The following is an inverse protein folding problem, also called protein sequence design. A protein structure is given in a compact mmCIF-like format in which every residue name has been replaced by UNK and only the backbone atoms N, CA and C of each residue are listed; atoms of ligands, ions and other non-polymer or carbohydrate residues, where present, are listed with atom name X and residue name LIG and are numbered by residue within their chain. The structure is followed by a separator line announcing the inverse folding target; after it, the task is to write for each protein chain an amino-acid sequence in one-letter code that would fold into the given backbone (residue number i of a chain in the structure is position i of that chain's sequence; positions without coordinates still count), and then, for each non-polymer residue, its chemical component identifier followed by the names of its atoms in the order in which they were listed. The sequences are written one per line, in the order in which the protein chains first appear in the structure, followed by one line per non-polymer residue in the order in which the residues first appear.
data_IF_554752531704
#
_entry.id   IF_554752531704
#
_cell.length_a   1.000
_cell.length_b   1.000
_cell.length_c   1.000
_cell.angle_alpha   90.00
_cell.angle_beta   90.00
_cell.angle_gamma   90.00
#
_symmetry.space_group_name_H-M   'P 1'
#
loop_
_entity.id
_entity.type
_entity.pdbx_description
1 polymer ?
#
# COMPACT_ATOMS: atom_id res chain seq x y z
N UNK A 1 40.46 -35.50 36.36
CA UNK A 1 39.78 -33.87 35.84
C UNK A 1 39.89 -33.63 34.65
N UNK A 2 38.42 -33.93 33.96
CA UNK A 2 38.45 -33.68 32.68
C UNK A 2 37.17 -32.24 32.93
N UNK A 3 37.69 -31.14 32.15
CA UNK A 3 36.84 -29.73 32.21
C UNK A 3 35.91 -30.19 30.50
N UNK A 4 34.86 -29.84 30.73
CA UNK A 4 33.99 -30.03 29.55
C UNK A 4 33.63 -28.34 29.37
N UNK A 5 34.06 -27.74 28.20
CA UNK A 5 33.94 -26.84 28.07
C UNK A 5 32.80 -26.90 26.79
N UNK A 6 31.49 -26.41 27.31
CA UNK A 6 30.21 -26.24 26.83
C UNK A 6 30.48 -25.10 25.88
N UNK A 7 30.36 -25.66 24.46
CA UNK A 7 30.17 -24.18 23.49
C UNK A 7 29.11 -23.58 23.16
N UNK A 8 28.38 -23.07 23.81
CA UNK A 8 27.30 -22.26 23.42
C UNK A 8 27.73 -21.47 22.01
N UNK A 9 26.64 -22.51 20.85
CA UNK A 9 26.79 -21.17 19.81
C UNK A 9 25.97 -19.83 19.50
N UNK A 10 27.14 -19.13 19.37
CA UNK A 10 27.06 -17.40 18.93
C UNK A 10 25.83 -17.34 18.47
N UNK A 11 24.80 -16.67 19.00
CA UNK A 11 23.65 -16.10 18.63
C UNK A 11 23.56 -15.43 17.38
N UNK A 12 24.78 -14.75 16.63
CA UNK A 12 24.98 -13.59 15.75
C UNK A 12 24.54 -14.43 14.61
N UNK A 13 24.41 -15.47 14.30
CA UNK A 13 24.28 -16.02 12.61
C UNK A 13 22.93 -16.40 12.02
N UNK A 14 22.01 -15.61 12.20
CA UNK A 14 20.95 -16.02 11.63
C UNK A 14 19.60 -14.37 11.45
N UNK A 15 20.28 -13.61 10.37
CA UNK A 15 19.68 -12.58 10.03
C UNK A 15 20.20 -12.60 8.42
N UNK A 16 19.36 -13.30 7.96
CA UNK A 16 18.19 -13.24 6.34
C UNK A 16 18.16 -11.79 6.19
N UNK A 17 18.79 -11.22 5.69
CA UNK A 17 18.05 -9.76 4.92
C UNK A 17 17.43 -10.43 3.99
N UNK A 18 15.96 -10.18 3.80
CA UNK A 18 15.69 -10.31 2.90
C UNK A 18 15.45 -9.57 1.50
N UNK A 19 16.69 -9.66 1.45
CA UNK A 19 17.19 -8.95 -0.31
C UNK A 19 16.33 -9.76 -1.24
N UNK A 20 15.80 -8.83 -2.21
CA UNK A 20 15.30 -8.89 -3.19
C UNK A 20 16.47 -9.16 -4.66
N UNK A 21 16.50 -10.52 -4.88
CA UNK A 21 17.16 -11.08 -5.55
C UNK A 21 17.25 -10.65 -6.99
N UNK A 22 18.28 -10.23 -8.04
CA UNK A 22 18.35 -9.08 -8.66
C UNK A 22 18.39 -10.41 -10.05
N UNK A 23 18.31 -11.24 -9.61
CA UNK A 23 18.21 -12.27 -10.97
C UNK A 23 16.96 -11.97 -12.74
N UNK A 24 16.15 -11.41 -12.24
CA UNK A 24 15.54 -11.01 -13.62
C UNK A 24 15.51 -9.38 -13.79
N UNK A 25 15.83 -8.60 -13.41
CA UNK A 25 16.16 -7.48 -13.65
C UNK A 25 16.40 -7.43 -15.51
N UNK A 26 16.94 -8.14 -16.35
CA UNK A 26 16.57 -8.77 -17.87
C UNK A 26 15.84 -9.26 -18.36
N UNK A 27 14.73 -9.70 -17.78
CA UNK A 27 13.26 -10.01 -18.47
C UNK A 27 12.46 -9.25 -19.36
N UNK A 28 12.10 -8.89 -20.05
CA UNK A 28 11.05 -8.52 -20.74
C UNK A 28 9.61 -8.95 -20.34
N UNK A 29 8.96 -8.46 -19.80
CA UNK A 29 8.05 -8.78 -19.03
C UNK A 29 6.18 -8.37 -19.96
N UNK A 30 5.22 -9.06 -19.57
CA UNK A 30 3.98 -8.49 -19.94
C UNK A 30 3.53 -8.15 -18.19
N UNK A 31 3.03 -7.30 -17.90
CA UNK A 31 2.31 -6.72 -16.69
C UNK A 31 1.35 -6.30 -16.91
N UNK A 32 0.16 -6.14 -15.98
CA UNK A 32 -1.29 -5.75 -16.02
C UNK A 32 -1.02 -5.39 -14.68
N UNK A 33 -1.67 -4.20 -14.90
CA UNK A 33 -1.81 -3.05 -13.69
C UNK A 33 -3.20 -2.64 -13.58
N UNK A 34 -3.99 -3.26 -12.54
CA UNK A 34 -5.34 -3.60 -12.13
C UNK A 34 -5.43 -2.08 -11.18
N UNK A 35 -6.22 -1.08 -11.78
CA UNK A 35 -6.21 0.12 -10.94
C UNK A 35 -5.45 1.05 -11.74
N UNK A 36 -4.50 1.09 -13.48
CA UNK A 36 -3.67 1.34 -13.89
C UNK A 36 -4.12 3.10 -14.17
N UNK A 37 -5.46 3.62 -13.88
CA UNK A 37 -5.36 5.21 -14.47
C UNK A 37 -5.55 5.81 -13.10
N UNK A 38 -5.17 5.17 -11.95
CA UNK A 38 -5.46 5.81 -10.41
C UNK A 38 -4.26 6.62 -9.98
N UNK A 39 -4.15 7.23 -9.29
CA UNK A 39 -3.02 7.80 -8.02
C UNK A 39 -1.35 6.76 -8.14
N UNK A 40 -1.85 5.64 -7.90
CA UNK A 40 -0.75 4.27 -7.94
C UNK A 40 -0.51 3.82 -9.39
N UNK A 41 -1.59 3.48 -9.46
CA UNK A 41 -1.16 2.83 -11.20
C UNK A 41 -0.87 3.95 -11.93
N UNK A 42 -0.86 5.05 -12.48
CA UNK A 42 0.16 5.52 -13.63
C UNK A 42 0.93 5.91 -13.19
N UNK A 43 1.43 6.24 -11.94
CA UNK A 43 3.04 6.26 -11.66
C UNK A 43 3.58 4.82 -11.68
N UNK A 44 3.15 3.92 -11.55
CA UNK A 44 3.22 2.16 -11.82
C UNK A 44 3.99 1.98 -12.84
N UNK A 45 2.84 2.15 -13.85
CA UNK A 45 2.50 2.02 -15.13
C UNK A 45 3.58 3.04 -16.14
N UNK A 46 4.01 4.09 -15.53
CA UNK A 46 5.10 4.80 -16.15
C UNK A 46 6.12 4.06 -15.79
N UNK A 47 6.95 3.91 -14.35
CA UNK A 47 7.50 3.60 -13.72
C UNK A 47 8.40 1.73 -14.27
N UNK A 48 7.05 0.89 -14.99
CA UNK A 48 7.69 -0.71 -15.54
C UNK A 48 7.46 -0.30 -16.86
N UNK A 49 7.47 0.77 -17.68
CA UNK A 49 7.50 1.15 -19.20
C UNK A 49 8.45 1.94 -19.23
N UNK A 50 9.36 2.38 -18.39
CA UNK A 50 10.63 3.05 -18.58
C UNK A 50 11.64 1.64 -18.39
N UNK A 51 11.19 0.47 -17.70
CA UNK A 51 12.16 -0.63 -17.41
C UNK A 51 12.12 -1.35 -18.24
N UNK A 52 11.45 -1.07 -19.44
CA UNK A 52 11.07 -1.93 -20.61
C UNK A 52 10.23 -2.88 -20.56
N UNK A 53 9.41 -3.34 -19.60
CA UNK A 53 8.26 -3.92 -20.09
C UNK A 53 6.91 -3.20 -20.54
N UNK A 54 5.96 -4.62 -21.14
CA UNK A 54 4.95 -4.42 -21.75
C UNK A 54 3.78 -4.23 -20.29
N UNK A 55 2.93 -3.00 -20.52
CA UNK A 55 2.52 -2.68 -19.15
C UNK A 55 1.20 -2.05 -19.88
N UNK A 56 -0.11 -3.48 -19.18
CA UNK A 56 -1.10 -2.93 -19.72
C UNK A 56 -2.13 -2.30 -18.37
N UNK A 57 -2.48 -1.10 -18.45
CA UNK A 57 -3.33 0.37 -17.71
C UNK A 57 -4.58 -0.37 -17.56
N UNK A 58 -4.84 -1.28 -16.76
CA UNK A 58 -6.33 -1.74 -16.58
C UNK A 58 -7.37 -0.97 -15.58
N UNK A 59 -8.41 -0.84 -16.24
CA UNK A 59 -9.31 0.08 -15.37
C UNK A 59 -10.79 -0.06 -15.84
N UNK A 60 -11.92 0.45 -15.16
CA UNK A 60 -12.82 0.61 -16.22
C UNK A 60 -12.98 1.56 -17.43
N UNK A 61 -12.30 2.42 -17.37
CA UNK A 61 -12.28 3.18 -18.79
C UNK A 61 -11.51 3.31 -19.90
N UNK A 62 -10.59 1.55 -19.36
CA UNK A 62 -10.21 1.12 -20.76
C UNK A 62 -10.70 -0.19 -21.22
N UNK A 63 -11.50 -0.07 -20.37
CA UNK A 63 -12.65 -1.53 -20.94
C UNK A 63 -12.20 -3.05 -20.02
N UNK A 64 -11.76 -2.99 -18.47
CA UNK A 64 -11.44 -4.10 -17.68
C UNK A 64 -11.85 -3.53 -16.53
N UNK A 65 -13.05 -4.27 -16.19
CA UNK A 65 -13.94 -4.01 -15.32
C UNK A 65 -14.03 -5.72 -14.12
N UNK A 66 -13.34 -5.45 -13.07
CA UNK A 66 -13.16 -6.64 -12.13
C UNK A 66 -14.23 -7.40 -11.33
N UNK A 67 -14.96 -6.11 -11.19
CA UNK A 67 -16.64 -6.13 -10.89
C UNK A 67 -16.94 -7.54 -11.74
N UNK A 68 -17.19 -6.80 -12.62
CA UNK A 68 -17.83 -7.71 -14.17
C UNK A 68 -17.20 -8.74 -14.37
N UNK A 69 -15.96 -8.45 -14.48
CA UNK A 69 -15.68 -9.68 -14.72
C UNK A 69 -15.25 -9.30 -16.57
N UNK A 70 -15.49 -8.16 -17.32
CA UNK A 70 -15.47 -7.52 -18.41
C UNK A 70 -13.72 -7.23 -19.03
N UNK A 71 -13.83 -7.70 -20.07
CA UNK A 71 -12.11 -7.77 -20.36
C UNK A 71 -11.02 -8.51 -19.59
N UNK A 72 -11.02 -9.08 -18.76
CA UNK A 72 -10.15 -9.22 -18.10
C UNK A 72 -9.30 -10.72 -18.37
N UNK A 73 -10.09 -11.41 -19.00
CA UNK A 73 -9.66 -12.40 -20.04
C UNK A 73 -8.67 -12.04 -20.83
N UNK A 74 -9.37 -11.12 -21.84
CA UNK A 74 -8.08 -10.42 -22.91
C UNK A 74 -7.38 -9.66 -22.42
N UNK A 75 -7.30 -8.59 -21.33
CA UNK A 75 -5.99 -7.88 -20.65
C UNK A 75 -4.87 -9.20 -20.36
N UNK A 76 -5.62 -9.96 -19.19
CA UNK A 76 -4.37 -10.99 -19.04
C UNK A 76 -3.60 -11.72 -20.18
N UNK A 77 -4.27 -12.17 -21.54
CA UNK A 77 -3.87 -12.93 -22.10
C UNK A 77 -1.95 -12.75 -22.32
N UNK A 78 -1.14 -13.99 -21.91
CA UNK A 78 0.37 -13.53 -21.95
C UNK A 78 0.54 -13.28 -20.85
N UNK A 79 0.12 -12.21 -19.82
CA UNK A 79 0.28 -11.79 -18.91
C UNK A 79 1.37 -12.79 -17.57
N UNK A 80 2.57 -12.29 -17.48
CA UNK A 80 3.27 -12.98 -16.48
C UNK A 80 3.05 -12.37 -15.21
N UNK A 81 2.54 -11.11 -14.64
CA UNK A 81 2.46 -10.01 -13.45
C UNK A 81 1.35 -9.74 -13.68
N UNK A 82 0.59 -9.46 -12.55
CA UNK A 82 -0.38 -8.49 -12.39
C UNK A 82 -0.41 -7.53 -10.97
N UNK A 83 -0.69 -6.55 -11.18
CA UNK A 83 -0.51 -5.74 -9.90
C UNK A 83 -1.76 -5.01 -9.64
N UNK A 84 -2.22 -5.66 -8.17
CA UNK A 84 -3.71 -4.90 -7.88
C UNK A 84 -3.55 -3.61 -7.11
N UNK A 85 -3.87 -2.69 -7.78
CA UNK A 85 -3.91 -1.28 -6.88
C UNK A 85 -5.37 -0.55 -7.03
N UNK A 86 -6.14 -1.36 -7.57
CA UNK A 86 -7.59 -1.06 -7.46
C UNK A 86 -7.99 -0.60 -5.86
N UNK A 87 -9.31 0.38 -6.08
CA UNK A 87 -9.52 0.96 -4.72
C UNK A 87 -10.87 1.17 -4.44
N UNK A 88 -11.92 0.99 -3.12
CA UNK A 88 -13.32 0.85 -3.86
C UNK A 88 -13.42 2.26 -3.97
N UNK A 89 -14.53 2.74 -5.00
CA UNK A 89 -15.35 3.93 -5.31
C UNK A 89 -16.10 4.69 -3.88
N UNK A 90 -16.24 3.97 -2.98
CA UNK A 90 -16.99 4.02 -1.75
C UNK A 90 -16.39 3.85 -0.12
N UNK A 91 -16.59 4.38 0.29
CA UNK A 91 -16.15 4.20 1.85
C UNK A 91 -16.82 3.33 2.65
N UNK A 92 -18.45 3.32 2.09
CA UNK A 92 -19.33 2.36 3.01
C UNK A 92 -19.35 1.19 3.15
N UNK A 93 -19.03 1.22 4.67
CA UNK A 93 -18.56 -0.70 4.92
C UNK A 93 -19.29 -1.94 4.41
N UNK A 94 -20.31 -2.03 4.05
CA UNK A 94 -20.59 -3.00 3.34
C UNK A 94 -20.65 -2.49 1.41
N UNK A 95 -20.22 -1.72 1.04
CA UNK A 95 -19.80 -1.34 -0.25
C UNK A 95 -18.27 -1.59 -0.57
N UNK A 96 -17.51 -1.17 0.27
CA UNK A 96 -16.22 -1.47 0.00
C UNK A 96 -15.68 -2.87 0.71
N UNK A 97 -16.19 -3.56 1.23
CA UNK A 97 -16.26 -5.08 1.20
C UNK A 97 -17.03 -5.73 0.14
N UNK A 98 -18.43 -5.79 -0.63
CA UNK A 98 -18.63 -6.59 -1.45
C UNK A 98 -17.36 -5.85 -2.94
N UNK A 99 -16.83 -4.64 -2.82
CA UNK A 99 -15.67 -4.44 -4.10
C UNK A 99 -14.80 -5.64 -3.72
N UNK A 100 -14.20 -5.50 -2.51
CA UNK A 100 -12.93 -6.08 -2.46
C UNK A 100 -12.96 -7.79 -2.62
N UNK A 101 -14.23 -8.16 -2.24
CA UNK A 101 -14.49 -9.47 -2.07
C UNK A 101 -14.90 -10.01 -3.94
N UNK A 102 -15.80 -8.87 -4.34
CA UNK A 102 -16.06 -9.42 -5.79
C UNK A 102 -14.99 -9.16 -6.65
N UNK A 103 -14.29 -8.03 -7.05
CA UNK A 103 -13.16 -7.77 -7.64
C UNK A 103 -11.78 -8.93 -7.61
N UNK A 104 -11.48 -8.99 -6.30
CA UNK A 104 -10.69 -10.06 -5.84
C UNK A 104 -10.95 -11.39 -6.44
N UNK A 105 -12.14 -12.07 -5.98
CA UNK A 105 -12.31 -13.48 -6.49
C UNK A 105 -12.62 -13.61 -8.32
N UNK A 106 -13.25 -12.42 -8.92
CA UNK A 106 -13.29 -12.41 -10.43
C UNK A 106 -11.59 -12.30 -10.96
N UNK A 107 -10.68 -11.38 -10.37
CA UNK A 107 -9.54 -10.86 -10.60
C UNK A 107 -8.61 -12.39 -10.47
N UNK A 108 -8.66 -13.14 -9.67
CA UNK A 108 -7.73 -14.46 -9.09
C UNK A 108 -8.05 -15.50 -9.51
N UNK A 109 -9.59 -15.62 -10.14
CA UNK A 109 -9.45 -16.40 -10.98
C UNK A 109 -9.70 -16.81 -12.27
N UNK A 110 -9.86 -15.30 -13.06
CA UNK A 110 -9.11 -15.09 -14.82
C UNK A 110 -7.66 -14.94 -14.47
N UNK A 111 -6.75 -14.49 -13.42
CA UNK A 111 -5.42 -14.92 -13.31
C UNK A 111 -5.02 -16.37 -13.52
N UNK A 112 -5.89 -17.66 -12.53
CA UNK A 112 -5.38 -18.85 -12.31
C UNK A 112 -6.08 -19.28 -14.15
N UNK A 113 -6.94 -19.02 -14.98
CA UNK A 113 -7.50 -19.27 -15.86
C UNK A 113 -6.20 -18.84 -16.93
N UNK A 114 -5.51 -17.94 -16.73
CA UNK A 114 -4.58 -16.84 -17.54
C UNK A 114 -2.90 -17.73 -17.66
N UNK A 115 -2.48 -18.39 -16.10
CA UNK A 115 -1.38 -19.11 -16.24
C UNK A 115 -0.49 -17.40 -15.27
N UNK A 116 -1.04 -16.54 -15.00
CA UNK A 116 -0.34 -15.97 -14.31
C UNK A 116 0.47 -16.36 -12.92
N UNK A 117 2.03 -15.92 -13.41
CA UNK A 117 2.81 -16.29 -12.05
C UNK A 117 3.36 -15.72 -10.81
N UNK A 118 2.42 -14.19 -10.51
CA UNK A 118 2.74 -13.58 -9.73
C UNK A 118 2.24 -12.64 -9.62
N UNK A 119 1.00 -12.27 -8.31
CA UNK A 119 -0.01 -11.74 -7.92
C UNK A 119 0.88 -10.93 -6.88
N UNK A 120 0.76 -9.50 -6.97
CA UNK A 120 1.14 -8.24 -6.43
C UNK A 120 -0.08 -7.52 -5.74
N UNK A 121 -0.17 -7.36 -4.51
CA UNK A 121 -1.35 -6.48 -4.43
C UNK A 121 -0.72 -5.09 -3.24
N UNK A 122 -1.81 -3.99 -3.63
CA UNK A 122 -1.37 -2.66 -2.73
C UNK A 122 -2.22 -2.82 -1.49
N UNK A 123 -1.94 -3.29 -0.16
CA UNK A 123 -2.66 -3.13 0.80
C UNK A 123 -2.32 -1.96 1.47
N UNK A 124 -2.56 -1.97 3.10
CA UNK A 124 -2.23 -0.83 4.07
C UNK A 124 -2.09 -1.37 5.21
N UNK A 125 -1.21 -0.82 5.80
CA UNK A 125 -0.07 -0.91 6.71
C UNK A 125 -1.74 -0.71 8.34
N UNK A 126 -1.52 -1.40 8.98
CA UNK A 126 -2.62 -1.93 10.07
C UNK A 126 -4.04 -2.64 9.69
N UNK A 127 -3.84 -3.40 8.71
CA UNK A 127 -4.82 -4.54 8.17
C UNK A 127 -5.70 -5.02 9.28
N UNK A 128 -4.29 -5.40 9.55
CA UNK A 128 -4.61 -6.58 11.05
C UNK A 128 -4.74 -6.30 12.44
N UNK A 129 -4.71 -4.79 12.19
CA UNK A 129 -4.80 -4.30 13.96
C UNK A 129 -6.02 -3.14 13.79
N UNK A 130 -6.71 -2.89 12.72
CA UNK A 130 -7.68 -1.86 13.09
C UNK A 130 -9.19 -2.07 12.44
N UNK A 131 -9.44 -3.77 12.85
CA UNK A 131 -10.54 -4.58 12.52
C UNK A 131 -12.04 -3.49 12.72
N UNK A 132 -12.03 -2.36 13.68
CA UNK A 132 -12.92 -2.07 13.82
C UNK A 132 -13.85 -1.09 12.53
N UNK A 133 -12.88 -0.65 11.91
CA UNK A 133 -12.96 -0.36 10.26
C UNK A 133 -13.82 -0.86 9.14
N UNK A 134 -14.55 -0.26 8.57
CA UNK A 134 -14.90 -1.27 7.24
C UNK A 134 -13.98 -1.28 6.21
N UNK A 135 -13.23 -0.18 6.33
CA UNK A 135 -12.25 -0.20 4.99
C UNK A 135 -10.94 -1.31 5.39
N UNK A 136 -10.46 -1.23 6.90
CA UNK A 136 -9.42 -2.37 6.98
C UNK A 136 -10.26 -3.88 7.11
N UNK A 137 -11.26 -4.07 7.30
CA UNK A 137 -12.16 -5.46 7.19
C UNK A 137 -12.24 -6.16 6.02
N UNK A 138 -12.38 -4.93 4.75
CA UNK A 138 -12.23 -5.10 3.57
C UNK A 138 -11.24 -5.21 2.92
N UNK A 139 -10.06 -4.58 3.23
CA UNK A 139 -8.40 -5.22 3.01
C UNK A 139 -7.99 -6.92 3.49
N UNK A 140 -8.44 -6.49 4.86
CA UNK A 140 -8.13 -8.03 5.44
C UNK A 140 -8.70 -9.11 4.10
N UNK A 141 -10.44 -9.18 4.08
CA UNK A 141 -11.08 -10.04 3.15
C UNK A 141 -10.21 -10.57 1.56
N UNK A 142 -9.95 -9.00 1.34
CA UNK A 142 -9.00 -9.57 0.05
C UNK A 142 -7.46 -10.15 0.40
N UNK A 143 -6.71 -9.37 1.41
CA UNK A 143 -5.86 -10.12 1.39
C UNK A 143 -5.46 -11.63 1.40
N UNK A 144 -6.82 -12.17 2.71
CA UNK A 144 -7.36 -13.28 2.64
C UNK A 144 -8.01 -14.23 1.52
N UNK A 145 -8.20 -13.85 0.51
CA UNK A 145 -8.46 -14.16 -0.85
C UNK A 145 -7.22 -14.35 -1.38
N UNK A 146 -6.41 -13.25 -1.49
CA UNK A 146 -5.23 -13.85 -2.15
C UNK A 146 -3.89 -15.19 -1.50
N UNK A 147 -4.13 -15.27 -0.20
CA UNK A 147 -3.61 -16.16 0.30
C UNK A 147 -3.96 -17.65 0.62
N UNK A 148 -5.41 -17.76 0.09
CA UNK A 148 -6.02 -18.68 0.13
C UNK A 148 -5.92 -19.50 -1.56
N UNK A 149 -5.34 -18.19 -2.35
CA UNK A 149 -5.22 -18.82 -3.92
C UNK A 149 -4.31 -19.47 -4.05
N UNK A 150 -3.85 -20.32 -5.56
CA UNK A 150 -2.73 -21.03 -5.94
C UNK A 150 -1.76 -20.33 -6.21
N UNK A 151 -2.01 -19.19 -6.39
CA UNK A 151 -1.27 -18.16 -7.34
C UNK A 151 0.05 -17.50 -6.46
N UNK A 152 0.98 -17.34 -7.05
CA UNK A 152 2.52 -16.54 -6.29
C UNK A 152 1.95 -15.38 -5.98
N UNK A 153 2.48 -15.38 -4.77
CA UNK A 153 2.06 -13.24 -4.63
C UNK A 153 2.94 -12.77 -3.40
N UNK A 154 2.87 -11.39 -4.03
CA UNK A 154 2.99 -10.94 -2.63
C UNK A 154 2.10 -9.68 -2.20
N UNK A 155 2.10 -9.46 -1.10
CA UNK A 155 1.06 -8.12 -0.46
C UNK A 155 1.95 -7.08 -0.49
N UNK A 156 1.78 -6.10 -0.89
CA UNK A 156 2.32 -4.77 0.13
C UNK A 156 2.14 -3.84 0.86
N UNK A 157 1.92 -4.25 2.14
CA UNK A 157 1.04 -3.20 3.10
C UNK A 157 1.58 -1.85 2.91
N UNK A 158 1.52 -0.87 2.51
CA UNK A 158 2.11 0.92 2.71
C UNK A 158 1.75 1.07 3.77
N UNK A 159 2.37 2.04 4.14
CA UNK A 159 1.24 3.24 5.28
C UNK A 159 0.52 4.63 4.57
N UNK A 160 -0.04 5.37 5.24
CA UNK A 160 -0.37 6.28 4.37
C UNK A 160 0.25 7.43 3.74
N UNK A 161 -0.51 7.52 2.95
CA UNK A 161 -0.02 8.52 1.76
C UNK A 161 0.11 10.30 1.96
N UNK A 162 1.10 10.75 1.94
CA UNK A 162 0.96 12.19 2.01
C UNK A 162 0.09 13.16 1.46
N UNK A 163 -0.23 12.58 -0.01
CA UNK A 163 -1.14 12.99 -1.13
C UNK A 163 -2.89 12.64 -0.01
N UNK A 164 -3.14 11.89 1.07
CA UNK A 164 -4.25 11.87 1.56
C UNK A 164 -4.55 12.58 3.08
N UNK A 165 -3.61 13.57 3.64
CA UNK A 165 -3.19 14.15 4.87
C UNK A 165 -4.08 15.13 4.66
N UNK A 166 -4.67 15.66 3.60
CA UNK A 166 -5.74 17.00 3.27
C UNK A 166 -6.83 16.64 3.63
N UNK A 167 -7.28 15.12 2.93
CA UNK A 167 -8.58 14.32 3.41
C UNK A 167 -8.62 14.05 5.07
N UNK A 168 -7.02 13.59 5.27
CA UNK A 168 -7.95 13.71 6.99
C UNK A 168 -8.25 14.46 8.01
N UNK A 169 -7.60 16.09 7.37
CA UNK A 169 -7.79 17.11 8.17
C UNK A 169 -9.51 17.55 8.07
N UNK A 170 -9.95 17.07 6.29
CA UNK A 170 -11.17 17.61 6.16
C UNK A 170 -12.28 16.69 7.22
N UNK A 171 -12.37 15.49 7.43
CA UNK A 171 -13.02 14.15 7.92
C UNK A 171 -12.90 14.85 9.10
N UNK A 172 -11.59 15.24 9.87
CA UNK A 172 -11.72 15.75 11.28
C UNK A 172 -11.64 16.89 11.16
N UNK A 173 -12.78 17.62 10.58
CA UNK A 173 -12.88 19.20 10.92
C UNK A 173 -14.46 19.42 11.22
N UNK A 174 -14.36 20.18 12.66
CA UNK A 174 -15.83 20.55 13.18
C UNK A 174 -15.83 22.12 12.81
N UNK A 175 -16.56 22.62 12.15
CA UNK A 175 -16.40 24.14 12.17
C UNK A 175 -15.08 24.80 11.61
N UNK A 176 -14.02 25.55 12.21
CA UNK A 176 -12.67 26.11 12.00
C UNK A 176 -11.84 25.46 13.15
N UNK A 177 -12.30 24.17 13.52
CA UNK A 177 -11.17 23.00 14.15
C UNK A 177 -11.25 22.03 13.42
N UNK A 178 -9.72 21.03 13.68
CA UNK A 178 -9.21 19.78 13.20
C UNK A 178 -9.28 19.03 14.61
N UNK A 179 -9.79 17.89 14.91
CA UNK A 179 -9.83 17.41 16.34
C UNK A 179 -8.82 16.25 16.06
N UNK A 180 -7.82 15.61 16.27
CA UNK A 180 -7.21 14.20 15.86
C UNK A 180 -6.42 14.36 17.25
N UNK A 181 -6.27 12.93 17.12
CA UNK A 181 -5.51 11.79 18.30
C UNK A 181 -3.68 12.61 18.06
N UNK A 182 -2.91 12.31 18.60
CA UNK A 182 -1.78 12.12 19.03
C UNK A 182 -1.31 10.95 18.75
N UNK A 183 -1.69 9.96 17.96
CA UNK A 183 -1.02 8.72 17.72
C UNK A 183 -0.01 8.73 16.48
N UNK A 184 0.91 8.15 16.34
CA UNK A 184 1.80 7.69 15.23
C UNK A 184 1.17 7.95 14.20
N UNK A 185 1.85 8.27 12.63
CA UNK A 185 1.79 7.56 11.77
C UNK A 185 3.07 7.65 10.68
N UNK A 186 3.69 7.24 10.18
CA UNK A 186 4.96 7.07 9.61
C UNK A 186 4.65 7.36 7.95
N UNK A 187 3.81 8.50 7.27
CA UNK A 187 3.16 8.58 6.09
C UNK A 187 4.48 8.50 5.24
N UNK A 188 4.02 8.09 3.93
CA UNK A 188 4.87 8.09 2.70
C UNK A 188 4.23 8.87 1.05
N UNK A 189 4.95 9.53 0.72
CA UNK A 189 4.72 9.67 -0.97
C UNK A 189 4.16 8.22 -1.68
N UNK A 190 2.92 8.88 -2.69
CA UNK A 190 2.37 7.85 -3.44
C UNK A 190 3.63 7.52 -4.63
N UNK A 191 4.70 8.17 -5.10
CA UNK A 191 5.81 7.91 -6.06
C UNK A 191 6.85 7.11 -5.49
N UNK A 192 7.20 6.88 -3.92
CA UNK A 192 8.22 5.98 -3.64
C UNK A 192 7.31 4.29 -3.47
N UNK A 193 5.89 4.45 -3.08
CA UNK A 193 5.22 3.08 -3.28
C UNK A 193 5.35 2.84 -4.37
N UNK A 194 4.53 3.49 -5.55
CA UNK A 194 5.07 2.99 -6.90
C UNK A 194 6.30 2.52 -7.38
N UNK A 195 7.25 3.03 -6.87
CA UNK A 195 8.47 2.34 -7.19
C UNK A 195 9.09 1.22 -6.21
N UNK A 196 8.53 1.39 -5.17
CA UNK A 196 8.66 -0.53 -4.48
C UNK A 196 7.57 -0.90 -4.84
N UNK A 197 6.30 -0.97 -5.58
CA UNK A 197 5.41 -1.71 -6.05
C UNK A 197 6.11 -2.45 -7.51
N UNK A 198 6.91 -1.44 -8.53
CA UNK A 198 7.70 -1.98 -9.43
C UNK A 198 8.82 -2.82 -8.90
N UNK A 199 9.84 -2.80 -8.35
CA UNK A 199 10.57 -3.55 -7.66
C UNK A 199 10.18 -4.99 -7.34
N UNK A 200 8.64 -4.85 -6.32
CA UNK A 200 8.08 -6.16 -6.43
C UNK A 200 7.36 -6.67 -7.64
N UNK A 201 7.38 -6.50 -8.48
CA UNK A 201 6.73 -7.03 -9.77
C UNK A 201 7.31 -7.50 -10.18
N UNK A 202 8.84 -7.33 -10.70
CA UNK A 202 9.62 -7.70 -11.33
C UNK A 202 10.57 -8.53 -10.02
N UNK A 203 10.17 -8.87 -9.35
CA UNK A 203 11.08 -10.01 -8.70
C UNK A 203 10.21 -10.98 -8.30
N UNK A 204 10.96 -12.09 -7.74
CA UNK A 204 10.50 -13.43 -7.56
C UNK A 204 9.02 -13.36 -6.14
N UNK A 205 7.71 -14.09 -6.84
CA UNK A 205 7.40 -13.75 -5.52
C UNK A 205 7.77 -14.49 -4.39
N UNK A 206 7.20 -13.64 -3.31
CA UNK A 206 7.94 -14.01 -1.64
C UNK A 206 6.66 -14.89 -0.93
N UNK A 207 5.42 -15.11 -1.97
CA UNK A 207 4.21 -15.29 -1.21
C UNK A 207 3.72 -15.44 0.59
N UNK A 208 4.03 -13.92 0.64
CA UNK A 208 4.11 -13.23 2.02
C UNK A 208 3.42 -11.78 1.90
N UNK A 209 3.65 -11.25 2.68
CA UNK A 209 3.10 -10.06 3.07
C UNK A 209 4.57 -8.53 3.69
N UNK A 210 4.72 -7.98 2.72
CA UNK A 210 5.54 -6.69 3.14
C UNK A 210 5.14 -5.52 3.70
N UNK A 211 6.35 -4.71 4.13
CA UNK A 211 5.76 -3.34 4.53
C UNK A 211 6.80 -2.08 3.98
N UNK A 212 5.75 -1.20 3.64
CA UNK A 212 6.50 -0.05 3.01
C UNK A 212 6.08 1.12 3.71
N UNK A 213 6.86 2.15 3.73
CA UNK A 213 6.79 3.08 4.93
C UNK A 213 7.73 4.26 4.69
N UNK A 214 7.08 5.61 5.15
CA UNK A 214 8.05 6.82 5.22
C UNK A 214 8.96 6.62 5.76
N UNK A 215 9.94 7.61 5.39
CA UNK A 215 11.57 7.46 6.05
C UNK A 215 11.83 7.78 7.62
N UNK A 216 9.96 8.51 8.05
CA UNK A 216 10.18 9.22 9.45
C UNK A 216 8.74 8.98 9.57
N UNK A 217 8.57 8.99 11.35
CA UNK A 217 7.32 8.52 12.19
C UNK A 217 7.29 10.09 12.55
N UNK A 218 5.48 10.54 12.64
CA UNK A 218 5.35 11.87 12.99
C UNK A 218 3.98 11.57 13.63
N UNK A 219 4.01 12.42 14.71
CA UNK A 219 2.91 12.24 15.24
C UNK A 219 1.14 13.17 14.22
N UNK A 220 0.71 12.35 14.23
CA UNK A 220 -1.17 12.84 13.30
C UNK A 220 -1.73 14.36 13.62
N UNK A 221 -1.49 14.80 14.74
CA UNK A 221 -1.95 16.15 14.97
C UNK A 221 -0.83 17.29 14.26
N UNK A 222 0.34 16.69 14.29
CA UNK A 222 1.56 17.69 13.80
C UNK A 222 1.95 17.13 12.85
N UNK A 223 1.15 16.37 12.11
CA UNK A 223 1.38 15.87 10.42
C UNK A 223 0.48 17.27 9.85
N UNK A 224 -0.52 17.22 10.24
CA UNK A 224 -2.01 17.70 9.70
C UNK A 224 -1.72 19.62 9.64
N UNK A 225 -1.06 19.90 11.27
CA UNK A 225 -0.89 20.88 11.45
C UNK A 225 0.50 21.62 10.48
N UNK A 226 1.23 20.85 10.36
CA UNK A 226 1.89 21.45 9.51
C UNK A 226 1.70 21.79 7.58
N UNK A 227 0.77 20.61 7.46
CA UNK A 227 0.31 20.62 6.62
C UNK A 227 -0.73 21.94 5.70
N UNK A 228 -1.81 22.11 6.74
CA UNK A 228 -2.31 23.18 6.99
C UNK A 228 -1.71 24.48 7.26
N UNK A 229 -0.77 24.68 7.66
CA UNK A 229 0.10 25.73 7.89
C UNK A 229 0.81 26.20 6.41
N UNK A 230 1.22 24.85 5.82
CA UNK A 230 1.64 25.10 4.45
C UNK A 230 1.02 25.52 3.23
N UNK A 231 -0.40 25.22 3.34
CA UNK A 231 -1.38 25.29 2.33
C UNK A 231 -2.33 27.27 2.74
N UNK A 232 -2.14 27.53 3.87
CA UNK A 232 -2.25 29.08 4.41
C UNK A 232 -3.51 28.80 4.88
N UNK A 233 -3.72 27.32 5.40
CA UNK A 233 -5.57 27.01 5.73
C UNK A 233 -5.64 27.65 7.24
N UNK A 234 -6.83 28.39 7.63
CA UNK A 234 -7.01 28.81 9.03
C UNK A 234 -7.40 28.41 9.83
N UNK A 235 -7.68 26.61 9.49
CA UNK A 235 -8.27 25.82 10.72
C UNK A 235 -7.39 25.68 12.01
N UNK A 236 -7.65 25.31 13.28
CA UNK A 236 -7.28 25.33 14.24
C UNK A 236 -7.12 23.69 14.62
N UNK A 237 -5.58 23.21 14.45
CA UNK A 237 -5.43 21.50 14.86
C UNK A 237 -5.64 21.14 16.67
N UNK A 238 -6.53 20.79 16.87
CA UNK A 238 -6.34 20.46 19.05
C UNK A 238 -6.14 18.74 18.58
N UNK A 239 -4.95 18.60 19.56
CA UNK A 239 -4.92 17.42 19.82
C UNK A 239 -6.17 17.10 20.89
N UNK A 240 -6.87 15.77 20.50
CA UNK A 240 -8.05 15.18 21.40
C UNK A 240 -7.59 13.63 21.35
N UNK A 241 -6.80 13.04 22.39
CA UNK A 241 -6.65 11.62 22.91
C UNK A 241 -7.92 10.82 22.85
N UNK A 242 -9.46 11.40 22.39
CA UNK A 242 -10.61 10.81 22.43
C UNK A 242 -10.83 10.62 20.65
N UNK A 243 -10.15 11.78 19.77
CA UNK A 243 -10.50 11.66 18.72
C UNK A 243 -10.27 10.51 17.78
N UNK A 244 -11.29 9.88 16.39
CA UNK A 244 -10.80 8.66 16.17
C UNK A 244 -10.20 8.99 14.62
N UNK A 245 -9.28 8.32 13.95
CA UNK A 245 -9.31 8.32 12.88
C UNK A 245 -10.31 7.77 12.14
N UNK A 246 -10.90 8.02 10.99
CA UNK A 246 -11.91 7.49 10.36
C UNK A 246 -13.22 6.89 11.31
N UNK A 247 -13.63 7.38 12.32
CA UNK A 247 -13.98 6.50 13.25
C UNK A 247 -13.30 5.67 14.20
N UNK A 248 -12.27 5.08 13.92
CA UNK A 248 -11.91 4.06 14.89
C UNK A 248 -10.82 4.51 15.84
N UNK A 249 -10.48 4.20 16.94
CA UNK A 249 -9.21 4.24 17.84
C UNK A 249 -8.23 3.89 17.56
N UNK A 250 -7.09 4.70 17.31
CA UNK A 250 -5.82 4.66 17.09
C UNK A 250 -4.56 4.60 18.10
N UNK A 251 -3.43 4.31 18.29
CA UNK A 251 -2.56 4.61 18.96
C UNK A 251 -1.49 4.35 18.19
N UNK A 252 0.15 4.65 19.15
CA UNK A 252 1.34 5.03 18.22
C UNK A 252 1.66 3.39 17.85
N UNK A 253 1.11 2.31 17.93
CA UNK A 253 1.17 1.23 16.73
C UNK A 253 0.18 0.98 15.71
N UNK A 254 -1.19 1.82 15.79
CA UNK A 254 -1.69 1.20 14.42
C UNK A 254 -1.32 1.58 13.07
N UNK A 255 -0.78 2.69 12.52
CA UNK A 255 -0.52 3.33 11.90
C UNK A 255 1.10 3.20 11.21
N UNK A 256 1.94 2.53 12.11
CA UNK A 256 3.06 2.11 11.65
C UNK A 256 3.45 1.20 10.79
N UNK A 257 5.04 0.75 11.00
CA UNK A 257 5.26 -0.20 10.22
C UNK A 257 5.27 -1.58 11.27
N UNK A 258 5.65 -2.65 11.30
CA UNK A 258 6.12 -3.36 11.94
C UNK A 258 7.60 -3.66 12.05
N UNK A 259 8.53 -4.37 11.84
CA UNK A 259 10.23 -4.70 11.84
C UNK A 259 10.09 -5.02 10.39
N UNK A 260 11.61 -4.39 10.00
CA UNK A 260 12.20 -4.44 9.04
C UNK A 260 11.35 -3.96 7.37
N UNK A 261 10.62 -2.49 7.70
CA UNK A 261 9.72 -1.83 6.15
C UNK A 261 10.67 -1.96 5.52
N UNK A 262 10.49 -1.88 4.28
CA UNK A 262 11.24 -1.18 3.30
C UNK A 262 11.03 0.26 3.40
N UNK A 263 11.54 1.46 3.48
CA UNK A 263 11.41 3.19 3.52
C UNK A 263 11.20 3.72 2.58
N UNK A 264 10.73 4.70 2.46
CA UNK A 264 10.91 5.47 0.93
C UNK A 264 11.61 6.82 1.32
N UNK A 265 12.32 7.13 0.19
CA UNK A 265 13.28 8.34 0.31
C UNK A 265 12.79 9.49 0.90
N UNK A 266 11.84 10.10 0.60
CA UNK A 266 11.10 10.91 0.41
C UNK A 266 10.45 11.96 1.80
N UNK A 267 10.57 12.60 2.05
CA UNK A 267 10.61 13.32 3.76
C UNK A 267 9.61 13.67 3.10
N UNK A 268 8.30 14.10 4.40
CA UNK A 268 7.11 14.86 4.40
C UNK A 268 7.57 16.41 3.79
N UNK A 269 8.28 17.18 4.80
CA UNK A 269 8.74 18.62 4.45
C UNK A 269 9.34 18.57 2.44
N UNK A 270 9.61 17.83 2.44
CA UNK A 270 10.65 17.98 1.12
C UNK A 270 9.31 17.87 -0.55
N UNK A 271 8.32 16.86 0.09
CA UNK A 271 6.89 16.83 -0.63
C UNK A 271 6.35 18.10 -0.61
N UNK A 272 6.08 18.55 1.04
CA UNK A 272 5.11 19.77 1.20
C UNK A 272 5.78 20.96 0.50
N UNK A 273 6.81 21.19 0.28
CA UNK A 273 7.94 21.98 -0.60
C UNK A 273 6.93 22.04 -1.79
N UNK A 274 7.42 21.03 -2.40
CA UNK A 274 6.89 20.70 -4.16
C UNK A 274 5.61 21.07 -3.62
N UNK A 275 4.49 20.84 -3.28
CA UNK A 275 3.22 20.49 -3.45
C UNK A 275 2.34 22.17 -3.59
N UNK A 276 3.11 22.84 -2.79
CA UNK A 276 2.65 24.42 -2.72
C UNK A 276 3.39 25.02 -3.67
N UNK A 277 2.31 25.71 -4.50
CA UNK A 277 2.58 26.33 -5.65
C UNK A 277 3.68 27.60 -5.43
N UNK A 278 4.60 28.07 -5.82
CA UNK A 278 5.48 29.57 -5.61
C UNK A 278 4.72 30.51 -5.93
N UNK A 279 4.88 31.51 -5.11
CA UNK A 279 3.89 32.70 -5.69
C UNK A 279 4.68 33.77 -6.33
#
# INVERSE_FOLDING_TARGET
MANKNDNLPDAATVMKSKTFSSSNMNKHMKIVVIGGSGLIGTKLVNNLRQHGHEVVAASPSSGVNTITGEGLAKALTGAQVVVDVANSPSWEDTAVLDFFETSGRNLLAAEGAAGVGHHVALSVVGTDRLLASGYFRAKMAQENLIKASKIPFTIVRATQFFEFVGGIAQFSTEGATVRLPSALMQPIVSDDVAAALADVAIAEPLNDTVEVAGPEPIRMDELVRRFLSAKGDPRKVITDVRALYYGTEVNDQSLVPGDNPRLGPTRFEDWLSQSIPQK
#
